data_IF_228881129220
#
_entry.id   IF_228881129220
#
_cell.length_a   1.000
_cell.length_b   1.000
_cell.length_c   1.000
_cell.angle_alpha   90.00
_cell.angle_beta   90.00
_cell.angle_gamma   90.00
#
_symmetry.space_group_name_H-M   'P 1'
#
loop_
_entity.id
_entity.type
_entity.pdbx_description
1 polymer ?
#
# COMPACT_ATOMS: atom_id res chain seq x y z
N UNK A 1 -43.89 -76.10 56.38
CA UNK A 1 -44.30 -75.54 56.20
C UNK A 1 -43.90 -74.22 57.54
N UNK A 2 -42.76 -73.23 57.37
CA UNK A 2 -43.58 -71.78 57.18
C UNK A 2 -43.59 -71.44 58.59
N UNK A 3 -43.23 -70.71 59.15
CA UNK A 3 -42.05 -69.52 58.58
C UNK A 3 -41.07 -68.58 59.51
N UNK A 4 -39.94 -68.80 58.63
CA UNK A 4 -38.91 -67.78 59.36
C UNK A 4 -38.47 -67.14 58.18
N UNK A 5 -38.73 -65.92 58.05
CA UNK A 5 -38.28 -64.79 57.51
C UNK A 5 -38.81 -63.29 58.29
N UNK A 6 -38.03 -62.53 59.21
CA UNK A 6 -37.57 -61.14 59.44
C UNK A 6 -37.04 -61.20 60.44
N UNK A 7 -36.02 -60.37 60.28
CA UNK A 7 -34.91 -59.52 61.18
C UNK A 7 -33.49 -60.80 61.96
N UNK A 8 -32.66 -59.87 61.21
CA UNK A 8 -31.32 -60.07 61.34
C UNK A 8 -30.64 -59.24 62.03
N UNK A 9 -30.87 -58.76 62.87
CA UNK A 9 -30.37 -57.48 63.90
C UNK A 9 -29.17 -58.27 64.90
N UNK A 10 -27.97 -58.04 65.01
CA UNK A 10 -26.37 -58.37 65.03
C UNK A 10 -25.95 -58.91 64.15
N UNK A 11 -25.11 -58.31 63.18
CA UNK A 11 -23.66 -58.92 62.74
C UNK A 11 -22.91 -57.60 62.84
N UNK A 12 -22.36 -57.53 63.80
CA UNK A 12 -20.64 -57.16 64.00
C UNK A 12 -20.22 -55.52 63.64
N UNK A 13 -20.34 -54.38 64.22
CA UNK A 13 -19.70 -52.84 64.43
C UNK A 13 -19.09 -52.84 64.56
N UNK A 14 -17.67 -53.31 63.47
CA UNK A 14 -16.39 -52.91 63.70
C UNK A 14 -16.35 -51.72 62.02
N UNK A 15 -15.37 -51.15 62.73
CA UNK A 15 -14.88 -49.80 62.36
C UNK A 15 -15.38 -48.58 61.95
N UNK A 16 -15.23 -47.27 62.11
CA UNK A 16 -14.72 -45.98 61.48
C UNK A 16 -15.48 -46.11 60.28
N UNK A 17 -16.52 -45.47 59.34
CA UNK A 17 -16.33 -44.52 58.34
C UNK A 17 -16.93 -43.20 58.91
N UNK A 18 -16.41 -42.36 59.70
CA UNK A 18 -16.42 -41.02 59.34
C UNK A 18 -15.78 -40.37 58.08
N UNK A 19 -16.15 -40.96 56.87
CA UNK A 19 -15.66 -40.13 55.74
C UNK A 19 -17.10 -39.73 55.43
N UNK A 20 -16.77 -38.17 55.05
CA UNK A 20 -17.70 -37.36 54.07
C UNK A 20 -17.70 -38.03 52.22
N UNK A 21 -19.46 -37.52 52.22
CA UNK A 21 -19.62 -37.43 50.93
C UNK A 21 -21.18 -37.03 50.25
N UNK A 22 -20.87 -35.95 50.83
CA UNK A 22 -21.84 -34.53 50.35
C UNK A 22 -21.30 -34.27 48.91
N UNK A 23 -21.94 -35.14 48.23
CA UNK A 23 -21.37 -35.29 46.74
C UNK A 23 -21.47 -33.84 46.23
N UNK A 24 -21.24 -32.81 46.25
CA UNK A 24 -21.37 -31.30 45.91
C UNK A 24 -20.81 -31.96 43.95
N UNK A 25 -21.64 -32.03 43.29
CA UNK A 25 -21.93 -32.14 41.55
C UNK A 25 -21.50 -30.81 41.52
N UNK A 26 -19.82 -30.88 41.14
CA UNK A 26 -19.46 -29.36 40.26
C UNK A 26 -19.83 -29.72 39.50
N UNK A 27 -20.69 -28.76 39.17
CA UNK A 27 -21.44 -28.27 37.56
C UNK A 27 -20.29 -27.71 36.85
N UNK A 28 -19.80 -28.33 35.46
CA UNK A 28 -18.68 -28.18 34.43
C UNK A 28 -19.15 -27.49 33.09
N UNK A 29 -19.02 -26.56 33.04
CA UNK A 29 -20.05 -25.42 31.50
C UNK A 29 -19.31 -26.20 30.34
N UNK A 30 -20.36 -26.33 29.76
CA UNK A 30 -19.72 -27.14 28.43
C UNK A 30 -18.50 -26.44 27.44
N UNK A 31 -17.92 -27.27 26.99
CA UNK A 31 -16.69 -26.99 26.27
C UNK A 31 -17.04 -27.15 24.97
N UNK A 32 -17.68 -28.19 24.10
CA UNK A 32 -17.62 -28.42 22.82
C UNK A 32 -19.04 -27.57 22.30
N UNK A 33 -18.85 -26.61 21.72
CA UNK A 33 -19.77 -25.81 21.02
C UNK A 33 -19.26 -25.68 19.55
N UNK A 34 -20.75 -25.26 19.24
CA UNK A 34 -20.80 -25.29 17.49
C UNK A 34 -20.03 -24.09 16.78
N UNK A 35 -20.67 -22.84 17.30
CA UNK A 35 -20.11 -21.47 16.47
C UNK A 35 -19.26 -21.27 16.89
N UNK A 36 -18.28 -21.35 18.31
CA UNK A 36 -16.70 -20.83 19.08
C UNK A 36 -16.66 -22.26 19.56
N UNK A 37 -15.23 -21.44 19.90
CA UNK A 37 -13.72 -22.51 20.53
C UNK A 37 -13.42 -21.79 21.89
N UNK A 38 -12.88 -22.53 22.97
CA UNK A 38 -12.64 -22.32 24.05
C UNK A 38 -10.57 -21.95 24.18
N UNK A 39 -10.63 -21.05 24.21
CA UNK A 39 -9.09 -20.87 24.51
C UNK A 39 -7.98 -21.10 25.43
N UNK A 40 -7.64 -22.17 26.31
CA UNK A 40 -6.60 -22.49 27.36
C UNK A 40 -7.66 -22.11 28.71
N UNK A 41 -9.03 -22.99 28.83
CA UNK A 41 -9.74 -23.08 29.64
C UNK A 41 -10.48 -24.27 30.52
N UNK A 42 -10.55 -22.99 31.73
CA UNK A 42 -11.28 -24.35 32.48
C UNK A 42 -12.27 -24.23 33.19
N UNK A 43 -13.47 -25.05 32.59
CA UNK A 43 -14.74 -24.81 32.73
C UNK A 43 -15.43 -24.96 34.23
N UNK A 44 -14.53 -24.71 35.36
CA UNK A 44 -15.48 -24.46 36.39
C UNK A 44 -15.92 -23.52 36.84
N UNK A 45 -16.77 -23.53 37.90
CA UNK A 45 -17.85 -22.27 38.20
C UNK A 45 -16.83 -21.29 38.96
N UNK A 46 -17.40 -19.79 38.35
CA UNK A 46 -16.71 -18.78 38.86
C UNK A 46 -15.96 -18.21 38.32
N UNK A 47 -14.76 -19.45 37.30
CA UNK A 47 -13.77 -19.21 36.28
C UNK A 47 -14.05 -18.12 34.66
N UNK A 48 -13.58 -17.12 34.25
CA UNK A 48 -13.77 -17.14 32.95
C UNK A 48 -13.06 -17.62 32.18
N UNK A 49 -13.08 -17.60 30.94
CA UNK A 49 -12.35 -18.49 29.87
C UNK A 49 -12.61 -17.52 28.31
N UNK A 50 -11.58 -17.70 27.98
CA UNK A 50 -11.73 -16.75 26.15
C UNK A 50 -12.18 -17.52 25.57
N UNK A 51 -12.75 -16.65 24.58
CA UNK A 51 -13.31 -17.90 23.37
C UNK A 51 -12.77 -17.15 21.92
N UNK A 52 -12.70 -17.88 21.04
CA UNK A 52 -13.20 -17.15 19.32
C UNK A 52 -13.59 -17.87 19.17
N UNK A 53 -14.71 -17.12 17.88
CA UNK A 53 -15.83 -17.27 17.10
C UNK A 53 -15.33 -18.13 15.67
N UNK A 54 -15.93 -19.27 15.31
CA UNK A 54 -15.15 -19.78 14.28
C UNK A 54 -15.96 -19.17 12.66
N UNK A 55 -15.27 -19.51 12.01
CA UNK A 55 -15.26 -18.87 10.73
C UNK A 55 -16.77 -18.59 10.20
N UNK A 56 -17.46 -17.51 9.63
CA UNK A 56 -18.08 -17.18 9.46
C UNK A 56 -19.44 -16.36 10.72
N UNK A 57 -18.35 -16.42 11.77
CA UNK A 57 -19.54 -15.85 13.05
C UNK A 57 -18.37 -14.26 13.54
N UNK A 58 -18.70 -13.95 14.39
CA UNK A 58 -18.44 -12.28 14.67
C UNK A 58 -18.60 -12.50 16.57
N UNK A 59 -17.12 -11.80 16.78
CA UNK A 59 -18.17 -11.65 18.92
C UNK A 59 -18.98 -10.34 18.88
N UNK A 60 -19.73 -10.31 19.25
CA UNK A 60 -20.79 -9.08 19.63
C UNK A 60 -20.31 -8.36 20.92
N UNK A 61 -19.39 -8.69 21.45
CA UNK A 61 -18.95 -7.95 22.71
C UNK A 61 -17.24 -8.60 23.21
N UNK A 62 -17.24 -8.63 24.76
CA UNK A 62 -15.74 -9.11 25.21
C UNK A 62 -15.46 -10.61 24.74
N UNK A 63 -14.27 -11.39 24.29
CA UNK A 63 -14.12 -12.57 24.38
C UNK A 63 -14.12 -13.00 25.43
N UNK A 64 -14.75 -12.72 26.35
CA UNK A 64 -14.79 -13.81 27.61
C UNK A 64 -15.96 -13.95 28.31
N UNK A 65 -16.45 -15.30 28.81
CA UNK A 65 -17.41 -15.98 29.16
C UNK A 65 -17.07 -16.71 30.59
N UNK A 66 -18.02 -16.23 31.81
CA UNK A 66 -17.89 -17.18 32.73
C UNK A 66 -18.96 -18.23 33.01
N UNK A 67 -18.01 -19.22 33.83
CA UNK A 67 -19.11 -20.15 33.82
C UNK A 67 -19.84 -20.31 35.19
N UNK A 68 -20.83 -20.07 35.57
CA UNK A 68 -21.78 -20.11 36.30
C UNK A 68 -21.90 -21.04 37.25
N UNK A 69 -21.92 -20.80 38.81
CA UNK A 69 -22.50 -22.41 39.39
C UNK A 69 -23.63 -23.19 38.92
N UNK A 70 -24.13 -22.92 38.26
CA UNK A 70 -25.95 -23.82 37.65
C UNK A 70 -25.27 -23.94 36.45
N UNK A 71 -23.65 -24.50 35.93
CA UNK A 71 -22.91 -25.38 34.68
C UNK A 71 -23.33 -24.30 32.92
N UNK A 72 -23.48 -23.35 33.08
CA UNK A 72 -23.69 -22.58 31.98
C UNK A 72 -22.80 -21.35 31.63
N UNK A 73 -23.10 -21.08 30.86
CA UNK A 73 -21.87 -20.17 30.54
C UNK A 73 -22.61 -18.59 30.37
N UNK A 74 -22.09 -17.56 31.15
CA UNK A 74 -22.80 -16.11 31.28
C UNK A 74 -21.85 -15.03 30.97
N UNK A 75 -22.08 -14.51 29.35
CA UNK A 75 -23.37 -14.51 29.13
C UNK A 75 -23.60 -15.68 28.03
N UNK A 76 -24.68 -16.14 27.82
CA UNK A 76 -25.16 -17.37 26.86
C UNK A 76 -24.25 -17.20 25.67
N UNK A 77 -24.15 -18.39 25.09
CA UNK A 77 -23.25 -18.93 24.57
C UNK A 77 -23.62 -18.55 22.72
N UNK A 78 -24.38 -18.25 22.62
CA UNK A 78 -25.45 -17.94 21.32
C UNK A 78 -25.36 -16.78 21.41
N UNK A 79 -24.95 -15.86 22.18
CA UNK A 79 -24.95 -14.13 22.18
C UNK A 79 -23.40 -13.74 22.15
N UNK A 80 -22.65 -14.91 22.03
CA UNK A 80 -21.12 -14.42 21.77
C UNK A 80 -20.91 -14.15 20.71
N UNK A 81 -21.27 -15.23 19.92
CA UNK A 81 -20.63 -15.40 18.72
C UNK A 81 -21.88 -15.03 17.04
N UNK A 82 -22.23 -14.43 16.79
CA UNK A 82 -23.35 -13.75 15.72
C UNK A 82 -22.91 -14.32 14.53
N UNK A 83 -23.97 -14.84 14.14
CA UNK A 83 -23.86 -14.88 12.33
C UNK A 83 -22.89 -13.81 11.56
N UNK A 84 -21.55 -14.09 10.90
CA UNK A 84 -21.75 -12.85 9.82
C UNK A 84 -22.17 -12.50 8.82
N UNK A 85 -23.10 -11.69 8.77
CA UNK A 85 -24.35 -11.20 7.62
C UNK A 85 -23.52 -9.67 6.75
N UNK A 86 -23.68 -10.11 5.99
CA UNK A 86 -23.41 -9.00 4.75
C UNK A 86 -24.71 -7.96 5.26
N UNK A 87 -24.44 -6.85 5.06
CA UNK A 87 -25.59 -5.49 5.09
C UNK A 87 -26.33 -5.86 3.83
N UNK A 88 -27.66 -5.86 4.16
CA UNK A 88 -29.08 -5.93 3.03
C UNK A 88 -29.66 -4.73 2.80
N UNK A 89 -29.04 -3.72 3.39
CA UNK A 89 -29.06 -2.59 3.18
C UNK A 89 -27.97 -1.53 2.36
N UNK A 90 -28.83 -1.47 0.95
CA UNK A 90 -27.86 -0.76 -0.63
C UNK A 90 -28.75 0.57 -0.46
N UNK A 91 -27.57 1.63 -0.85
CA UNK A 91 -28.29 2.80 -0.86
C UNK A 91 -28.66 2.97 -2.43
N UNK A 92 -30.03 3.18 -2.78
CA UNK A 92 -30.54 3.52 -4.19
C UNK A 92 -30.65 2.17 -4.64
N UNK A 93 -30.51 1.13 -4.01
CA UNK A 93 -30.74 -0.47 -4.64
C UNK A 93 -31.64 -0.97 -3.77
N UNK A 94 -31.86 -2.21 -3.91
CA UNK A 94 -32.40 -3.51 -3.42
C UNK A 94 -31.54 -4.48 -3.93
N UNK A 95 -31.44 -5.68 -3.20
CA UNK A 95 -31.28 -6.89 -3.40
C UNK A 95 -31.95 -7.69 -4.07
N UNK A 96 -31.61 -8.70 -4.44
CA UNK A 96 -32.73 -9.55 -5.59
C UNK A 96 -33.40 -10.47 -3.75
N UNK A 97 -34.90 -10.45 -3.74
CA UNK A 97 -35.85 -11.28 -2.93
C UNK A 97 -35.18 -12.40 -2.14
N UNK A 98 -33.74 -12.99 -2.62
CA UNK A 98 -33.66 -14.18 -2.41
C UNK A 98 -32.57 -13.81 -1.57
N UNK A 99 -31.72 -12.73 -1.39
CA UNK A 99 -30.50 -12.89 -1.18
C UNK A 99 -30.62 -12.59 0.97
N UNK A 100 -29.79 -13.45 1.33
CA UNK A 100 -30.16 -13.77 2.87
C UNK A 100 -28.47 -12.79 3.57
N UNK A 101 -27.45 -12.39 2.67
CA UNK A 101 -26.25 -11.87 3.22
C UNK A 101 -25.43 -13.10 3.64
N UNK A 102 -25.36 -14.25 3.25
CA UNK A 102 -24.84 -14.93 3.99
C UNK A 102 -23.25 -14.78 3.26
N UNK A 103 -22.32 -15.51 4.35
CA UNK A 103 -20.91 -15.41 4.01
C UNK A 103 -20.73 -16.48 2.29
N UNK A 104 -20.37 -15.86 1.25
CA UNK A 104 -19.70 -16.30 0.46
C UNK A 104 -21.25 -16.99 -1.28
N UNK A 105 -22.46 -16.04 -0.58
CA UNK A 105 -23.91 -15.44 -0.87
C UNK A 105 -22.93 -14.85 -2.30
N UNK A 106 -23.80 -15.20 -3.65
CA UNK A 106 -23.81 -13.94 -4.39
C UNK A 106 -25.12 -13.23 -4.52
N UNK A 107 -25.06 -11.85 -4.64
CA UNK A 107 -26.58 -11.64 -4.26
C UNK A 107 -26.30 -10.56 -5.81
N UNK A 108 -27.61 -10.27 -6.67
CA UNK A 108 -27.82 -9.72 -7.71
C UNK A 108 -28.37 -8.13 -7.01
N UNK A 109 -27.74 -7.10 -7.65
CA UNK A 109 -28.13 -5.90 -6.78
C UNK A 109 -28.85 -5.17 -7.98
N UNK A 110 -30.25 -4.90 -7.43
CA UNK A 110 -31.42 -4.15 -8.27
C UNK A 110 -31.65 -2.55 -8.25
N UNK A 111 -31.05 -2.08 -8.91
CA UNK A 111 -31.11 -0.49 -8.89
C UNK A 111 -32.73 0.34 -8.79
N UNK A 112 -33.31 0.92 -7.43
CA UNK A 112 -34.95 0.93 -7.30
C UNK A 112 -34.89 2.75 -8.33
N UNK A 113 -34.94 2.26 -9.05
CA UNK A 113 -35.30 3.84 -10.18
C UNK A 113 -34.43 3.55 -11.36
N UNK A 114 -35.00 4.43 -12.23
CA UNK A 114 -34.14 4.91 -13.46
C UNK A 114 -32.87 6.03 -13.27
N UNK A 115 -31.83 5.44 -12.34
CA UNK A 115 -30.93 6.82 -12.38
C UNK A 115 -30.03 6.83 -13.67
N UNK A 116 -30.51 7.50 -14.24
CA UNK A 116 -30.08 8.00 -15.73
C UNK A 116 -29.54 9.36 -15.34
N UNK A 117 -28.14 9.47 -15.91
CA UNK A 117 -27.60 10.40 -15.67
C UNK A 117 -28.03 11.75 -16.47
N UNK A 118 -28.29 13.19 -16.01
CA UNK A 118 -28.75 14.71 -16.54
C UNK A 118 -28.50 14.76 -18.25
N UNK A 119 -29.43 14.53 -18.59
CA UNK A 119 -28.82 14.93 -20.57
C UNK A 119 -28.78 16.34 -20.56
N UNK A 120 -29.03 17.17 -19.85
CA UNK A 120 -28.25 18.31 -19.66
C UNK A 120 -27.37 19.02 -19.30
N UNK A 121 -26.26 19.51 -19.77
CA UNK A 121 -24.73 19.12 -19.18
C UNK A 121 -24.58 20.72 -19.50
N UNK A 122 -24.24 21.48 -18.30
CA UNK A 122 -23.41 23.08 -18.22
C UNK A 122 -22.00 22.71 -19.39
N UNK A 123 -22.22 24.18 -20.16
CA UNK A 123 -21.25 24.58 -21.59
C UNK A 123 -20.92 23.45 -22.50
N UNK A 124 -21.80 22.61 -22.56
CA UNK A 124 -21.00 21.59 -23.59
C UNK A 124 -23.29 20.92 -23.99
N UNK A 125 -23.20 19.99 -25.34
CA UNK A 125 -23.96 19.37 -25.63
C UNK A 125 -23.51 18.14 -25.78
N UNK A 126 -24.23 16.64 -25.40
CA UNK A 126 -24.23 15.56 -25.28
C UNK A 126 -24.53 14.82 -26.87
N UNK A 127 -23.94 13.88 -26.97
CA UNK A 127 -24.16 13.06 -28.40
C UNK A 127 -25.55 12.98 -28.82
N UNK A 128 -26.14 13.07 -29.59
CA UNK A 128 -27.67 12.67 -29.80
C UNK A 128 -27.87 11.33 -29.33
N UNK A 129 -27.35 10.06 -29.46
CA UNK A 129 -27.32 9.12 -28.91
C UNK A 129 -27.31 8.81 -27.79
N UNK A 130 -26.83 9.53 -26.55
CA UNK A 130 -27.08 9.56 -25.38
C UNK A 130 -28.08 9.57 -24.53
N UNK A 131 -28.38 8.34 -23.89
CA UNK A 131 -29.24 8.00 -22.85
C UNK A 131 -29.52 8.05 -22.15
N UNK A 132 -27.90 8.43 -21.24
CA UNK A 132 -27.70 8.99 -19.95
C UNK A 132 -27.91 7.75 -19.23
N UNK A 133 -27.76 6.73 -19.97
CA UNK A 133 -27.90 5.16 -19.08
C UNK A 133 -26.95 4.85 -17.92
N UNK A 134 -26.74 4.12 -16.92
CA UNK A 134 -25.44 3.60 -16.15
C UNK A 134 -24.50 2.84 -17.12
N UNK A 135 -23.13 3.42 -16.97
CA UNK A 135 -22.19 2.90 -17.83
C UNK A 135 -22.14 2.93 -18.82
N UNK A 136 -23.38 4.29 -19.85
CA UNK A 136 -23.06 4.22 -21.26
C UNK A 136 -22.02 5.38 -21.37
N UNK A 137 -21.05 5.39 -22.18
CA UNK A 137 -20.43 6.56 -22.97
C UNK A 137 -20.63 7.52 -23.42
N UNK A 138 -21.19 8.72 -23.20
CA UNK A 138 -21.46 9.73 -24.07
C UNK A 138 -20.69 10.67 -24.53
N UNK A 139 -20.18 10.73 -25.87
CA UNK A 139 -19.30 12.34 -26.46
C UNK A 139 -20.35 13.11 -25.99
N UNK A 140 -19.25 13.96 -25.81
CA UNK A 140 -19.32 15.43 -25.23
C UNK A 140 -18.59 16.61 -26.41
N UNK A 141 -19.65 17.59 -26.94
CA UNK A 141 -19.51 18.44 -27.37
C UNK A 141 -19.34 19.89 -27.49
N UNK A 142 -17.83 20.52 -27.25
CA UNK A 142 -18.06 21.86 -26.49
C UNK A 142 -18.88 23.27 -26.74
N UNK A 143 -19.37 23.89 -26.58
CA UNK A 143 -20.51 24.93 -26.94
C UNK A 143 -19.29 26.34 -26.98
N UNK A 144 -18.24 25.81 -26.81
CA UNK A 144 -17.23 27.49 -27.30
C UNK A 144 -16.61 27.21 -28.34
N UNK A 145 -16.23 25.29 -28.96
CA UNK A 145 -15.45 25.12 -29.87
C UNK A 145 -13.85 25.40 -29.89
N UNK A 146 -13.45 24.82 -28.96
CA UNK A 146 -11.83 24.29 -29.31
C UNK A 146 -11.52 23.07 -28.92
N UNK A 147 -11.81 21.54 -28.49
CA UNK A 147 -11.42 20.61 -27.80
C UNK A 147 -11.08 19.82 -28.63
N UNK A 148 -10.05 19.64 -29.43
CA UNK A 148 -9.49 19.47 -30.60
C UNK A 148 -9.93 17.29 -30.30
N UNK A 149 -10.33 17.12 -29.50
CA UNK A 149 -10.57 15.37 -29.12
C UNK A 149 -12.11 15.71 -28.62
N UNK A 150 -12.87 14.44 -29.14
CA UNK A 150 -14.30 14.54 -28.73
C UNK A 150 -13.95 13.62 -27.06
N UNK A 151 -14.43 14.52 -26.15
CA UNK A 151 -14.14 13.94 -25.18
C UNK A 151 -15.41 12.98 -24.36
N UNK A 152 -15.57 11.98 -23.57
CA UNK A 152 -16.27 11.02 -23.27
C UNK A 152 -16.47 11.09 -21.66
N UNK A 153 -17.98 10.96 -21.53
CA UNK A 153 -18.35 10.89 -20.09
C UNK A 153 -18.97 9.71 -19.73
N UNK A 154 -18.89 9.13 -18.80
CA UNK A 154 -19.86 7.69 -18.19
C UNK A 154 -20.30 7.81 -17.01
N UNK A 155 -21.22 7.75 -17.36
CA UNK A 155 -22.97 7.60 -16.18
C UNK A 155 -22.72 6.72 -15.12
N UNK A 156 -22.27 7.28 -13.82
CA UNK A 156 -21.95 6.33 -12.85
C UNK A 156 -23.09 5.65 -12.26
N UNK A 157 -23.26 4.73 -11.58
CA UNK A 157 -24.10 3.63 -11.13
C UNK A 157 -24.96 5.04 -9.66
N UNK A 158 -24.29 6.01 -9.08
CA UNK A 158 -24.81 7.77 -8.29
C UNK A 158 -25.80 7.94 -9.29
N UNK A 159 -25.94 7.88 -10.79
CA UNK A 159 -26.31 8.84 -11.63
C UNK A 159 -25.78 10.37 -11.57
N UNK A 160 -24.74 10.00 -11.65
CA UNK A 160 -23.80 11.26 -12.10
C UNK A 160 -22.76 11.01 -12.98
N UNK A 161 -22.16 11.66 -13.80
CA UNK A 161 -21.20 11.72 -14.60
C UNK A 161 -19.27 11.37 -13.57
N UNK A 162 -18.99 10.69 -14.37
CA UNK A 162 -18.11 10.72 -13.75
C UNK A 162 -16.58 11.88 -13.90
N UNK A 163 -17.23 12.95 -14.88
CA UNK A 163 -16.22 13.92 -15.05
C UNK A 163 -17.49 14.91 -15.39
N UNK A 164 -16.87 16.53 -14.79
CA UNK A 164 -17.86 17.65 -15.41
C UNK A 164 -17.52 17.93 -16.38
N UNK A 165 -18.29 18.55 -17.21
CA UNK A 165 -18.52 19.21 -18.88
C UNK A 165 -17.59 20.16 -18.55
N UNK A 166 -17.44 21.39 -17.28
CA UNK A 166 -16.92 22.87 -17.07
C UNK A 166 -15.29 23.14 -17.22
N UNK A 167 -14.93 21.31 -16.59
CA UNK A 167 -13.35 20.84 -17.07
C UNK A 167 -13.03 20.78 -18.13
N UNK A 168 -13.31 20.17 -18.38
CA UNK A 168 -13.60 18.99 -20.06
C UNK A 168 -13.54 20.55 -21.12
N UNK A 169 -14.66 21.12 -21.29
CA UNK A 169 -14.91 22.01 -22.02
C UNK A 169 -14.14 23.57 -21.75
N UNK A 170 -13.09 23.49 -21.08
CA UNK A 170 -11.93 24.58 -20.89
C UNK A 170 -11.37 24.98 -22.23
N UNK A 171 -11.32 25.98 -21.85
CA UNK A 171 -10.37 26.41 -23.53
C UNK A 171 -9.41 26.23 -22.89
N UNK A 172 -8.29 25.68 -23.88
CA UNK A 172 -7.28 24.84 -23.99
C UNK A 172 -6.54 26.09 -23.80
N UNK A 173 -5.65 26.70 -22.80
CA UNK A 173 -4.62 27.34 -22.91
C UNK A 173 -3.71 27.11 -24.00
N UNK A 174 -3.84 27.63 -24.89
CA UNK A 174 -2.86 27.33 -25.95
C UNK A 174 -1.57 28.04 -25.45
N UNK A 175 -0.74 26.73 -25.69
CA UNK A 175 0.55 26.30 -24.42
C UNK A 175 1.12 27.67 -24.94
N UNK A 176 1.50 28.45 -23.84
CA UNK A 176 2.38 29.93 -23.82
C UNK A 176 3.27 30.20 -25.17
N UNK A 177 3.33 30.29 -26.18
CA UNK A 177 4.46 29.70 -27.33
C UNK A 177 5.40 30.42 -26.54
N UNK A 178 6.47 29.30 -25.82
CA UNK A 178 7.63 29.38 -25.21
C UNK A 178 8.36 30.19 -26.69
N UNK A 179 8.43 31.87 -26.63
CA UNK A 179 9.42 32.63 -27.24
C UNK A 179 10.26 31.49 -26.59
N UNK A 180 11.55 31.02 -27.29
CA UNK A 180 12.68 30.96 -26.52
C UNK A 180 13.13 32.19 -26.57
N UNK A 181 13.92 32.26 -24.86
CA UNK A 181 14.93 33.23 -24.21
C UNK A 181 15.59 33.80 -25.57
N UNK A 182 14.80 34.95 -25.88
CA UNK A 182 16.43 35.70 -26.79
C UNK A 182 17.94 35.51 -26.87
N UNK A 183 18.34 34.47 -27.76
CA UNK A 183 19.19 34.38 -27.58
C UNK A 183 20.19 35.79 -27.32
N UNK A 184 20.57 35.78 -26.20
CA UNK A 184 21.67 37.14 -25.55
C UNK A 184 22.60 36.51 -26.44
N UNK A 185 22.96 37.87 -27.66
CA UNK A 185 23.99 37.99 -28.71
C UNK A 185 25.16 38.11 -27.44
N UNK A 186 25.83 36.91 -26.48
CA UNK A 186 26.75 37.42 -26.48
C UNK A 186 28.30 36.95 -27.20
N UNK A 187 28.38 38.34 -27.96
CA UNK A 187 29.82 39.03 -28.19
C UNK A 187 30.51 37.82 -29.02
N UNK A 188 30.26 37.81 -30.15
CA UNK A 188 30.64 37.16 -31.08
C UNK A 188 32.55 37.85 -31.60
N UNK A 189 33.29 38.69 -30.85
CA UNK A 189 34.25 39.63 -30.64
C UNK A 189 35.19 38.99 -29.48
N UNK A 190 34.78 37.93 -28.55
CA UNK A 190 35.93 37.00 -27.93
C UNK A 190 36.09 35.85 -28.05
N UNK A 191 35.77 35.04 -29.17
CA UNK A 191 36.22 34.19 -29.95
C UNK A 191 37.25 34.33 -30.58
N UNK A 192 37.06 35.54 -31.30
CA UNK A 192 38.18 36.10 -32.53
C UNK A 192 39.57 36.43 -31.91
N UNK A 193 39.45 37.14 -30.97
CA UNK A 193 40.94 37.58 -30.09
C UNK A 193 41.63 36.56 -29.57
N UNK A 194 40.33 35.40 -28.69
CA UNK A 194 41.69 34.28 -28.33
C UNK A 194 42.22 33.37 -29.46
N UNK A 195 41.99 33.28 -30.52
CA UNK A 195 42.31 32.65 -31.11
C UNK A 195 43.48 33.07 -31.65
N UNK A 196 43.97 34.77 -31.79
CA UNK A 196 45.23 34.90 -33.13
C UNK A 196 46.09 35.26 -32.14
N UNK A 197 46.03 35.34 -30.56
CA UNK A 197 47.20 35.42 -29.97
C UNK A 197 47.34 34.11 -29.38
N UNK A 198 46.27 32.93 -29.08
CA UNK A 198 46.92 31.70 -29.34
C UNK A 198 47.69 30.85 -30.73
N UNK A 199 47.74 31.36 -31.37
CA UNK A 199 48.58 30.91 -32.61
C UNK A 199 50.15 31.63 -32.95
N UNK A 200 50.15 32.95 -32.49
CA UNK A 200 51.13 33.90 -32.26
C UNK A 200 52.24 33.18 -31.51
N UNK A 201 51.08 32.75 -30.39
CA UNK A 201 52.04 31.59 -28.55
C UNK A 201 52.93 30.61 -29.23
N UNK A 202 51.82 30.32 -30.18
CA UNK A 202 52.34 28.45 -30.63
C UNK A 202 54.06 28.88 -31.48
N UNK A 203 53.59 29.74 -32.92
CA UNK A 203 54.37 30.23 -33.56
C UNK A 203 55.69 30.97 -32.86
N UNK A 204 55.79 30.88 -32.17
CA UNK A 204 57.01 32.14 -31.34
C UNK A 204 57.56 30.84 -29.82
N UNK A 205 56.67 29.75 -29.77
CA UNK A 205 57.43 28.95 -29.19
C UNK A 205 58.53 27.93 -30.01
N UNK A 206 57.86 27.89 -31.28
CA UNK A 206 58.44 27.02 -32.18
C UNK A 206 59.93 27.67 -32.46
N UNK A 207 59.54 28.80 -32.86
CA UNK A 207 60.47 29.45 -33.18
C UNK A 207 61.85 29.73 -32.30
N UNK A 208 61.44 29.81 -31.26
CA UNK A 208 62.28 29.89 -30.21
C UNK A 208 62.43 28.43 -30.00
N UNK A 209 61.86 27.32 -29.76
CA UNK A 209 62.79 26.05 -29.95
C UNK A 209 63.32 25.34 -31.16
N UNK A 210 63.49 25.64 -32.03
CA UNK A 210 64.07 25.84 -33.50
C UNK A 210 65.60 26.93 -32.91
N UNK A 211 65.55 28.02 -32.89
CA UNK A 211 66.97 28.95 -31.85
C UNK A 211 67.88 27.71 -31.06
N UNK A 212 66.44 27.13 -30.11
CA UNK A 212 66.99 26.52 -29.28
C UNK A 212 68.02 25.07 -29.88
N UNK A 213 67.25 24.36 -30.92
CA UNK A 213 67.94 23.46 -31.33
C UNK A 213 68.69 23.39 -31.98
N UNK A 214 68.98 24.90 -33.06
CA UNK A 214 69.97 25.46 -33.29
C UNK A 214 71.54 25.57 -32.52
N UNK A 215 71.01 26.33 -31.24
CA UNK A 215 71.80 26.37 -30.42
C UNK A 215 72.16 25.21 -30.05
N UNK A 216 71.96 24.45 -29.48
CA UNK A 216 72.49 22.68 -28.96
C UNK A 216 73.30 22.04 -30.02
N UNK A 217 72.57 22.08 -31.37
CA UNK A 217 73.92 21.35 -32.64
C UNK A 217 74.80 22.73 -32.71
N UNK A 218 75.40 23.85 -32.11
CA UNK A 218 76.20 24.15 -32.40
C UNK A 218 77.42 23.85 -31.14
N UNK A 219 76.69 23.89 -30.01
CA UNK A 219 77.20 23.38 -29.31
C UNK A 219 76.82 21.73 -28.79
N UNK A 220 78.04 21.39 -29.22
CA UNK A 220 78.34 20.33 -28.73
C UNK A 220 78.88 19.47 -27.79
N UNK A 221 79.08 20.01 -26.26
CA UNK A 221 79.65 19.60 -25.32
C UNK A 221 78.87 19.67 -24.50
N UNK A 222 78.37 18.25 -23.65
CA UNK A 222 78.00 17.95 -22.68
C UNK A 222 76.69 16.85 -22.80
N UNK A 223 77.39 15.71 -23.15
CA UNK A 223 76.18 14.46 -22.92
C UNK A 223 76.36 13.88 -21.18
N UNK A 224 75.44 12.92 -21.16
CA UNK A 224 75.43 12.10 -19.93
C UNK A 224 75.81 12.92 -18.33
N UNK A 225 74.37 13.45 -18.25
CA UNK A 225 73.57 12.91 -16.78
C UNK A 225 72.15 12.93 -16.43
N UNK A 226 71.45 12.16 -17.54
CA UNK A 226 70.24 12.14 -17.32
C UNK A 226 69.89 10.00 -17.20
N UNK A 227 70.73 9.43 -16.15
CA UNK A 227 70.42 8.18 -15.88
C UNK A 227 70.84 7.77 -14.73
N UNK A 228 69.82 8.08 -13.48
CA UNK A 228 69.60 7.70 -12.51
C UNK A 228 68.23 8.97 -12.05
N UNK A 229 67.33 8.41 -12.82
CA UNK A 229 66.38 7.04 -11.90
C UNK A 229 65.78 7.64 -10.80
N UNK A 230 64.31 8.10 -10.70
CA UNK A 230 63.54 7.31 -11.19
C UNK A 230 62.99 6.41 -10.22
N UNK A 231 62.55 6.81 -8.62
CA UNK A 231 62.06 6.34 -7.86
C UNK A 231 61.49 7.06 -6.71
N UNK A 232 61.32 8.39 -6.93
CA UNK A 232 61.01 8.98 -5.74
C UNK A 232 59.61 9.58 -6.29
N UNK A 233 58.97 9.97 -7.35
CA UNK A 233 57.73 10.28 -8.13
C UNK A 233 56.78 9.27 -8.36
N UNK A 234 57.27 8.24 -8.11
CA UNK A 234 56.11 6.93 -8.04
C UNK A 234 55.25 6.69 -6.77
N UNK A 235 55.93 6.90 -5.61
CA UNK A 235 55.32 6.70 -4.16
C UNK A 235 54.02 8.27 -4.37
N UNK A 236 54.65 9.05 -4.78
CA UNK A 236 53.38 10.52 -4.23
C UNK A 236 52.15 10.12 -5.07
N UNK A 237 52.49 9.29 -6.27
CA UNK A 237 51.24 9.30 -7.45
C UNK A 237 50.00 8.12 -6.88
N UNK A 238 50.59 7.15 -6.57
CA UNK A 238 49.78 5.75 -5.75
C UNK A 238 49.47 6.69 -4.44
N UNK A 239 49.90 7.35 -3.66
CA UNK A 239 49.28 8.01 -2.65
C UNK A 239 48.01 8.58 -2.58
N UNK A 240 48.31 9.59 -3.98
CA UNK A 240 46.79 10.64 -4.19
C UNK A 240 45.95 9.82 -4.74
N UNK A 241 45.97 8.68 -5.75
CA UNK A 241 45.04 7.31 -5.79
C UNK A 241 44.45 7.58 -4.94
N UNK A 242 44.52 6.94 -3.61
CA UNK A 242 43.71 6.56 -2.86
C UNK A 242 42.86 6.97 -1.83
N UNK A 243 43.34 7.98 -2.09
CA UNK A 243 42.56 9.34 -1.09
C UNK A 243 41.75 9.96 -2.11
N UNK A 244 41.36 10.00 -3.31
CA UNK A 244 40.53 10.65 -4.09
C UNK A 244 39.56 9.06 -3.95
N UNK A 245 39.58 7.95 -4.29
CA UNK A 245 38.57 7.35 -4.23
C UNK A 245 38.09 6.83 -2.66
N UNK A 246 38.35 7.07 -2.17
CA UNK A 246 37.68 7.40 -0.55
C UNK A 246 36.70 8.49 -0.66
N UNK A 247 36.89 9.81 -0.99
CA UNK A 247 36.19 10.86 -1.25
C UNK A 247 34.96 10.46 -2.43
N UNK A 248 34.86 9.78 -3.45
CA UNK A 248 34.19 9.40 -4.22
C UNK A 248 32.92 8.16 -3.73
N UNK A 249 33.63 7.22 -2.69
CA UNK A 249 32.24 6.55 -2.38
C UNK A 249 31.51 7.08 -1.07
N UNK A 250 32.12 8.19 -0.74
CA UNK A 250 31.48 8.66 0.68
C UNK A 250 29.98 9.83 -0.39
N UNK A 251 30.03 10.47 -1.45
CA UNK A 251 29.09 11.06 -1.80
C UNK A 251 28.24 10.13 -2.84
N UNK A 252 28.23 9.02 -3.32
CA UNK A 252 27.42 7.82 -3.56
C UNK A 252 26.60 7.22 -2.59
N UNK A 253 26.65 7.16 -1.43
CA UNK A 253 26.04 6.65 0.16
C UNK A 253 25.05 7.96 0.50
N UNK A 254 24.67 8.72 -0.20
CA UNK A 254 23.76 9.95 0.24
C UNK A 254 22.85 10.07 -0.60
#
# INVERSE_FOLDING_TARGET
MEFMVNYPELGRVDSLDIYADEYLDVYRCPTQLQHLNFVDCAPYPGLACNFECKAGYQPVANNTAVCDYTGKWSPPIDTLCIETTCPLNVENASLSSTCRGSVGEKCDVICNGATTCPLNVENATLSSTCRGSIGEKCGVICNGGTSVNTAHIVCLSSGVWDNDTSVICSPIQKPERYTPPEASKTDMTYVYVGISIGVVVVVAMVFIGVLFFKKRRNNPAQDRSLIQDTSSNEINRKSLTLSVLELVKSLESN
#
